data_IF_436423531688
#
_entry.id   IF_436423531688
#
_cell.length_a   1.000
_cell.length_b   1.000
_cell.length_c   1.000
_cell.angle_alpha   90.00
_cell.angle_beta   90.00
_cell.angle_gamma   90.00
#
_symmetry.space_group_name_H-M   'P 1'
#
loop_
_entity.id
_entity.type
_entity.pdbx_description
1 polymer ?
#
# COMPACT_ATOMS: atom_id res chain seq x y z
N UNK A 1 39.29 -9.81 20.72
CA UNK A 1 37.85 -9.93 20.22
C UNK A 1 37.51 -9.04 18.97
N UNK A 2 36.80 -9.10 17.98
CA UNK A 2 36.25 -7.91 16.99
C UNK A 2 35.40 -7.50 17.81
N UNK A 3 35.13 -6.20 17.83
CA UNK A 3 34.35 -5.79 18.91
C UNK A 3 33.12 -5.32 17.51
N UNK A 4 31.75 -5.79 17.22
CA UNK A 4 30.78 -5.54 16.39
C UNK A 4 30.52 -3.84 16.49
N UNK A 5 30.60 -3.18 15.12
CA UNK A 5 30.42 -1.85 15.20
C UNK A 5 29.62 -1.76 13.63
N UNK A 6 28.76 -0.34 13.80
CA UNK A 6 28.17 -0.39 12.77
C UNK A 6 28.36 1.16 12.34
N UNK A 7 27.96 1.23 11.02
CA UNK A 7 28.94 2.51 10.08
C UNK A 7 27.26 3.00 9.08
N UNK A 8 27.30 4.24 8.57
CA UNK A 8 26.42 4.67 8.35
C UNK A 8 27.35 5.11 7.15
N UNK A 9 26.54 4.38 5.87
CA UNK A 9 27.19 4.69 4.37
C UNK A 9 26.09 5.16 3.28
N UNK A 10 26.58 5.95 2.18
CA UNK A 10 25.56 6.26 1.43
C UNK A 10 25.28 4.69 0.91
N UNK A 11 24.29 4.39 -0.30
CA UNK A 11 23.18 3.88 -0.70
C UNK A 11 22.55 4.28 -1.90
N UNK A 12 22.43 3.24 -3.06
CA UNK A 12 21.42 3.74 -3.87
C UNK A 12 20.23 2.36 -4.20
N UNK A 13 19.04 2.59 -4.25
CA UNK A 13 17.44 1.85 -4.45
C UNK A 13 17.22 2.79 -5.43
N UNK A 14 16.66 1.67 -5.92
CA UNK A 14 15.12 1.81 -7.00
C UNK A 14 14.24 2.19 -6.57
N UNK A 15 13.18 3.18 -6.94
CA UNK A 15 11.83 3.61 -6.20
C UNK A 15 11.04 3.57 -7.34
N UNK A 16 9.90 3.62 -7.37
CA UNK A 16 8.72 3.92 -8.48
C UNK A 16 8.74 4.93 -8.89
N UNK A 17 9.39 5.08 -10.43
CA UNK A 17 8.49 6.39 -10.81
C UNK A 17 6.97 6.99 -11.61
N UNK A 18 6.42 7.60 -11.22
CA UNK A 18 5.28 8.00 -12.11
C UNK A 18 5.29 8.87 -13.07
N UNK A 19 6.42 9.23 -13.23
CA UNK A 19 6.28 10.53 -14.47
C UNK A 19 6.04 9.87 -15.96
N UNK A 20 6.48 8.57 -15.94
CA UNK A 20 5.19 8.28 -16.60
C UNK A 20 4.56 7.00 -16.54
N UNK A 21 2.92 7.37 -16.74
CA UNK A 21 1.52 6.44 -16.23
C UNK A 21 1.02 5.62 -17.35
N UNK A 22 1.59 5.59 -18.46
CA UNK A 22 1.12 4.92 -19.67
C UNK A 22 0.84 3.50 -19.57
N UNK A 23 1.41 2.94 -18.30
CA UNK A 23 0.95 1.32 -18.09
C UNK A 23 0.26 1.20 -16.90
N UNK A 24 -0.28 2.63 -16.13
CA UNK A 24 -1.26 1.98 -15.24
C UNK A 24 -2.70 2.54 -16.44
N UNK A 25 -3.49 1.24 -16.72
CA UNK A 25 -4.45 1.22 -16.83
C UNK A 25 -5.58 0.86 -16.15
N UNK A 26 -7.01 1.22 -16.95
CA UNK A 26 -7.78 0.87 -16.41
C UNK A 26 -8.90 -0.71 -16.50
N UNK A 27 -8.81 -1.38 -16.11
CA UNK A 27 -9.89 -2.74 -16.28
C UNK A 27 -10.95 -2.49 -17.47
N UNK A 28 -11.39 -1.46 -17.41
CA UNK A 28 -12.65 -1.20 -17.99
C UNK A 28 -12.88 -0.76 -19.42
N UNK A 29 -11.71 0.11 -19.87
CA UNK A 29 -11.97 1.06 -20.95
C UNK A 29 -10.73 0.90 -22.30
N UNK A 30 -9.97 -0.61 -21.80
CA UNK A 30 -8.63 -1.31 -22.71
C UNK A 30 -9.06 -2.75 -23.44
N UNK A 31 -10.44 -3.00 -23.64
CA UNK A 31 -10.74 -4.19 -23.94
C UNK A 31 -10.28 -4.31 -25.31
N UNK A 32 -10.11 -3.16 -26.45
CA UNK A 32 -9.88 -3.26 -27.63
C UNK A 32 -8.52 -3.76 -28.01
N UNK A 33 -7.67 -3.84 -27.17
CA UNK A 33 -6.43 -4.18 -27.30
C UNK A 33 -5.80 -5.53 -26.77
N UNK A 34 -5.25 -6.83 -27.69
CA UNK A 34 -5.42 -7.59 -27.12
C UNK A 34 -3.53 -7.97 -26.50
N UNK A 35 -3.31 -6.97 -25.66
CA UNK A 35 -2.55 -6.98 -24.74
C UNK A 35 -2.61 -6.75 -23.15
N UNK A 36 -2.79 -7.76 -22.56
CA UNK A 36 -3.02 -7.97 -21.16
C UNK A 36 -1.89 -7.67 -20.15
N UNK A 37 -1.49 -6.53 -19.50
CA UNK A 37 -3.08 -6.15 -18.27
C UNK A 37 -1.96 -5.17 -17.52
N UNK A 38 -2.16 -4.14 -16.51
CA UNK A 38 -2.25 -3.17 -15.90
C UNK A 38 -2.92 -2.46 -15.10
N UNK A 39 -4.04 -3.53 -15.01
CA UNK A 39 -5.04 -3.80 -13.17
C UNK A 39 -4.13 -4.59 -12.29
N UNK A 40 -4.56 -4.11 -11.13
CA UNK A 40 -4.22 -5.14 -10.07
C UNK A 40 -4.87 -6.43 -10.17
N UNK A 41 -3.94 -7.64 -10.28
CA UNK A 41 -5.04 -9.04 -10.25
C UNK A 41 -6.32 -9.31 -9.51
N UNK A 42 -7.33 -10.13 -9.66
CA UNK A 42 -8.50 -10.13 -8.75
C UNK A 42 -7.59 -10.78 -7.47
N UNK A 43 -6.49 -11.31 -7.55
CA UNK A 43 -6.45 -12.58 -6.83
C UNK A 43 -5.21 -11.51 -5.56
N UNK A 44 -4.65 -10.41 -6.39
CA UNK A 44 -4.24 -9.49 -5.29
C UNK A 44 -5.00 -8.57 -4.61
N UNK A 45 -6.42 -8.34 -5.23
CA UNK A 45 -7.21 -7.58 -4.39
C UNK A 45 -7.92 -8.84 -3.67
N UNK A 46 -8.12 -9.83 -3.99
CA UNK A 46 -8.68 -10.94 -2.27
C UNK A 46 -7.54 -11.04 -1.08
N UNK A 47 -6.59 -10.95 -1.50
CA UNK A 47 -5.33 -10.62 -0.45
C UNK A 47 -5.68 -9.80 0.21
N UNK A 48 -6.17 -8.49 -0.41
CA UNK A 48 -5.97 -7.33 0.59
C UNK A 48 -6.68 -7.35 1.20
N UNK A 49 -7.96 -8.27 1.03
CA UNK A 49 -9.11 -8.55 1.81
C UNK A 49 -9.20 -9.81 3.17
N UNK A 50 -7.75 -10.01 2.93
CA UNK A 50 -7.89 -11.37 4.29
C UNK A 50 -6.70 -10.79 5.12
N UNK A 51 -6.79 -9.50 5.18
CA UNK A 51 -5.55 -8.44 5.86
C UNK A 51 -6.70 -8.02 6.98
N UNK A 52 -6.55 -7.92 8.45
CA UNK A 52 -7.31 -7.41 9.23
C UNK A 52 -7.07 -5.65 8.89
N UNK A 53 -7.73 -4.83 8.35
CA UNK A 53 -7.62 -3.95 7.94
C UNK A 53 -7.45 -2.99 9.12
N UNK A 54 -7.72 -3.12 10.18
CA UNK A 54 -7.49 -2.59 11.28
C UNK A 54 -5.97 -2.94 12.02
N UNK A 55 -5.34 -3.77 11.63
CA UNK A 55 -3.73 -4.16 12.50
C UNK A 55 -2.92 -3.93 12.57
N UNK A 56 -1.92 -3.18 13.29
CA UNK A 56 -0.90 -2.53 13.40
C UNK A 56 0.26 -3.32 12.30
N UNK A 57 0.12 -3.96 12.05
CA UNK A 57 1.19 -5.04 11.35
C UNK A 57 0.63 -5.68 10.20
N UNK A 58 1.07 -4.98 9.03
CA UNK A 58 0.38 -5.67 7.22
C UNK A 58 1.70 -6.53 6.61
N UNK A 59 1.30 -7.62 5.83
CA UNK A 59 2.47 -8.42 5.26
C UNK A 59 2.30 -7.66 4.15
N UNK A 60 3.45 -7.03 3.39
CA UNK A 60 3.56 -6.80 2.20
C UNK A 60 2.86 -7.75 0.92
N UNK A 61 2.45 -7.02 -0.19
CA UNK A 61 1.50 -7.18 -0.96
C UNK A 61 2.30 -8.08 -2.22
N UNK A 62 3.49 -8.82 -1.52
CA UNK A 62 4.92 -9.74 -2.59
C UNK A 62 5.25 -10.84 -1.83
N UNK A 63 6.07 -11.66 -2.35
CA UNK A 63 6.85 -12.61 -2.24
C UNK A 63 8.17 -12.43 -0.80
N UNK A 64 8.40 -11.20 -0.78
CA UNK A 64 9.96 -10.80 -0.09
C UNK A 64 10.11 -10.87 1.33
N UNK A 65 8.41 -11.47 2.08
CA UNK A 65 7.85 -11.61 3.19
C UNK A 65 8.41 -10.29 4.44
N UNK A 66 8.52 -8.94 3.39
CA UNK A 66 8.30 -7.49 4.49
C UNK A 66 7.21 -7.29 4.80
N UNK A 67 6.62 -7.00 6.45
CA UNK A 67 6.07 -6.64 6.91
C UNK A 67 6.10 -5.09 7.40
N UNK A 68 4.90 -4.32 6.95
CA UNK A 68 4.58 -2.80 7.11
C UNK A 68 4.19 -3.11 8.95
N UNK A 69 5.00 -2.05 9.74
CA UNK A 69 4.95 -1.62 10.81
C UNK A 69 3.95 -0.17 10.93
N UNK A 70 2.43 -0.38 11.17
CA UNK A 70 1.61 0.38 10.70
C UNK A 70 0.96 0.70 9.51
N UNK A 71 0.83 2.07 8.95
CA UNK A 71 0.47 2.06 7.89
C UNK A 71 1.61 2.49 6.71
N UNK A 72 0.94 1.81 5.74
CA UNK A 72 1.81 1.41 4.32
C UNK A 72 2.23 2.87 3.53
N UNK A 73 0.75 3.59 3.56
CA UNK A 73 0.42 4.50 2.56
C UNK A 73 0.87 4.60 0.88
N UNK A 74 1.04 3.52 0.70
CA UNK A 74 0.90 3.22 -1.21
C UNK A 74 2.27 3.35 -0.98
N UNK A 75 3.62 3.08 -0.48
CA UNK A 75 4.92 3.44 -0.83
C UNK A 75 5.68 2.54 0.02
N UNK A 76 6.91 2.27 -0.42
CA UNK A 76 7.70 1.41 -0.07
C UNK A 76 7.83 0.09 -1.06
N UNK A 77 7.18 0.12 -2.11
CA UNK A 77 6.72 -0.62 -3.26
C UNK A 77 8.23 -1.55 -3.63
N UNK A 78 9.49 -0.77 -3.23
CA UNK A 78 10.59 -1.14 -3.75
C UNK A 78 11.34 -2.17 -2.50
N UNK A 79 11.19 -2.26 -1.92
CA UNK A 79 11.81 -2.78 -0.55
C UNK A 79 12.13 -4.23 -0.82
N UNK A 80 12.84 -5.11 -0.39
CA UNK A 80 13.10 -6.34 -0.82
C UNK A 80 12.65 -7.05 -2.56
N UNK A 81 12.98 -6.02 -3.04
CA UNK A 81 13.03 -5.84 -4.68
C UNK A 81 14.38 -5.37 -5.23
N UNK A 82 14.28 -4.34 -4.85
CA UNK A 82 15.52 -3.62 -5.74
C UNK A 82 16.90 -3.65 -4.75
N UNK A 83 16.85 -4.50 -3.58
CA UNK A 83 18.04 -4.02 -2.73
C UNK A 83 19.21 -5.12 -2.94
N UNK A 84 19.03 -5.22 -4.10
CA UNK A 84 20.73 -5.98 -4.83
C UNK A 84 21.77 -5.22 -5.09
N UNK A 85 20.96 -3.47 -5.21
CA UNK A 85 22.20 -2.10 -5.10
C UNK A 85 22.77 -1.87 -4.08
N UNK A 86 22.26 -2.56 -2.83
CA UNK A 86 22.76 -2.51 -1.03
C UNK A 86 23.61 -3.78 -0.68
N UNK A 87 24.79 -3.19 -0.35
CA UNK A 87 25.98 -3.97 0.47
C UNK A 87 25.37 -5.57 1.30
N UNK A 88 26.25 -6.04 0.74
CA UNK A 88 26.06 -7.72 1.52
C UNK A 88 25.66 -7.43 3.20
N UNK A 89 26.13 -6.61 3.88
CA UNK A 89 25.95 -6.77 5.24
C UNK A 89 25.42 -5.41 5.68
N UNK A 90 24.14 -5.12 5.16
CA UNK A 90 23.06 -4.38 4.85
C UNK A 90 22.32 -4.48 6.46
N UNK A 91 22.20 -3.87 7.60
CA UNK A 91 21.17 -4.24 8.68
C UNK A 91 19.97 -3.18 8.82
N UNK A 92 20.17 -2.26 8.49
CA UNK A 92 18.67 -1.21 8.29
C UNK A 92 19.28 -0.68 7.26
N UNK A 93 18.35 -0.22 6.28
CA UNK A 93 18.29 1.48 5.58
C UNK A 93 17.57 2.57 5.79
N UNK A 94 17.31 3.51 5.48
CA UNK A 94 16.48 4.80 5.24
C UNK A 94 16.52 5.31 4.05
N UNK A 95 14.69 5.90 3.84
CA UNK A 95 15.07 6.52 2.21
C UNK A 95 13.78 7.29 2.13
N UNK A 96 13.83 8.08 1.08
CA UNK A 96 12.80 8.97 1.14
C UNK A 96 11.97 9.17 -0.51
N UNK A 97 10.70 8.71 -0.28
CA UNK A 97 9.93 8.34 -1.30
C UNK A 97 8.40 9.31 -1.05
N UNK A 98 8.21 9.92 -2.40
CA UNK A 98 6.93 10.61 -2.55
C UNK A 98 6.21 9.91 -2.89
N UNK A 99 4.55 9.91 -2.24
CA UNK A 99 3.56 9.27 -2.41
C UNK A 99 2.66 10.21 -2.73
N UNK A 100 1.16 9.25 -1.69
CA UNK A 100 -0.11 10.11 -1.88
C UNK A 100 -0.53 9.72 0.05
N UNK A 101 -1.12 10.93 0.41
CA UNK A 101 -1.42 10.32 1.76
C UNK A 101 -2.96 10.64 1.72
N UNK A 102 -3.59 9.38 1.54
CA UNK A 102 -5.33 9.07 1.20
C UNK A 102 -5.95 9.61 2.53
N UNK A 103 -7.10 10.32 2.51
CA UNK A 103 -7.29 11.13 3.11
C UNK A 103 -9.11 10.23 2.85
N UNK A 104 -9.73 9.74 3.34
CA UNK A 104 -10.53 9.29 3.33
C UNK A 104 -12.02 10.22 4.38
N UNK A 105 -12.65 10.55 4.00
CA UNK A 105 -14.04 11.15 4.65
C UNK A 105 -15.59 10.39 4.01
N UNK A 106 -16.05 9.59 5.46
CA UNK A 106 -17.53 9.00 4.94
C UNK A 106 -18.71 9.69 5.09
N UNK A 107 -19.77 9.26 4.74
CA UNK A 107 -21.39 10.10 5.28
C UNK A 107 -21.88 8.99 5.04
N UNK A 108 -23.34 9.32 5.45
CA UNK A 108 -24.58 8.60 4.84
C UNK A 108 -25.47 9.74 3.98
N UNK A 109 -25.42 9.54 3.07
CA UNK A 109 -26.47 10.10 1.64
C UNK A 109 -27.47 9.73 1.81
N UNK A 110 -28.61 10.03 1.96
CA UNK A 110 -30.26 9.41 1.96
C UNK A 110 -30.39 10.31 0.29
N UNK A 111 -29.57 10.98 -0.28
CA UNK A 111 -30.51 11.68 -1.65
C UNK A 111 -29.24 10.97 -2.44
N UNK A 112 -28.50 9.88 -2.27
CA UNK A 112 -27.80 9.91 -3.37
C UNK A 112 -28.82 9.10 -4.49
N UNK A 113 -28.10 8.98 -5.96
CA UNK A 113 -28.89 8.32 -6.64
C UNK A 113 -27.83 6.88 -6.99
N UNK A 114 -26.88 6.47 -6.54
CA UNK A 114 -26.42 5.33 -7.00
C UNK A 114 -27.47 4.16 -6.02
N UNK A 115 -27.75 3.28 -6.69
CA UNK A 115 -28.83 2.52 -6.42
C UNK A 115 -28.44 0.93 -6.89
N UNK A 116 -29.30 -0.36 -5.48
CA UNK A 116 -29.58 -1.05 -6.90
C UNK A 116 -30.64 -1.49 -7.57
N UNK A 117 -30.60 -1.84 -8.43
CA UNK A 117 -31.65 -1.50 -9.60
C UNK A 117 -32.60 -3.24 -9.20
N UNK A 118 -33.99 -3.18 -9.78
CA UNK A 118 -34.86 -4.45 -9.83
C UNK A 118 -33.70 -5.81 -10.53
N UNK A 119 -34.23 -6.79 -10.44
CA UNK A 119 -33.48 -8.21 -11.07
C UNK A 119 -33.62 -7.57 -12.39
N UNK A 120 -32.70 -8.22 -13.28
CA UNK A 120 -32.83 -8.39 -14.51
C UNK A 120 -32.38 -9.47 -15.19
N UNK A 121 -32.31 -10.13 -16.40
CA UNK A 121 -33.13 -11.42 -16.20
C UNK A 121 -31.82 -12.23 -15.69
N UNK A 122 -31.93 -13.63 -14.90
CA UNK A 122 -31.00 -14.81 -14.43
C UNK A 122 -30.13 -14.14 -13.37
N UNK A 123 -30.78 -13.58 -12.50
CA UNK A 123 -29.94 -12.85 -10.74
C UNK A 123 -29.08 -12.16 -11.05
N UNK A 124 -29.53 -11.42 -11.96
CA UNK A 124 -28.27 -10.52 -12.44
C UNK A 124 -28.92 -8.72 -11.53
N UNK A 125 -28.63 -8.42 -11.13
CA UNK A 125 -28.80 -6.49 -11.13
C UNK A 125 -27.78 -5.85 -10.64
N UNK A 126 -28.68 -4.55 -11.82
CA UNK A 126 -28.05 -3.55 -12.72
C UNK A 126 -27.87 -2.54 -10.69
N UNK A 127 -26.66 -2.09 -10.56
CA UNK A 127 -26.33 -0.87 -10.06
C UNK A 127 -26.20 0.02 -10.59
N UNK A 128 -26.64 1.01 -10.56
CA UNK A 128 -26.64 2.45 -11.26
C UNK A 128 -27.04 3.77 -10.68
N UNK A 129 -26.14 4.96 -10.54
CA UNK A 129 -26.46 6.09 -10.71
C UNK A 129 -25.65 6.89 -10.71
N UNK A 130 -25.74 8.60 -10.73
CA UNK A 130 -24.83 9.57 -10.27
C UNK A 130 -23.92 9.59 -9.62
N UNK A 131 -22.91 9.61 -9.51
CA UNK A 131 -22.24 10.30 -8.08
C UNK A 131 -21.76 12.21 -7.78
N UNK A 132 -21.48 12.66 -6.70
CA UNK A 132 -20.94 14.25 -7.21
C UNK A 132 -20.67 14.36 -8.56
N UNK A 133 -19.25 13.84 -8.82
CA UNK A 133 -18.58 14.07 -9.59
C UNK A 133 -18.49 13.25 -11.00
N UNK A 134 -19.57 12.60 -11.34
CA UNK A 134 -20.29 12.22 -12.51
C UNK A 134 -20.53 13.15 -13.61
N UNK A 135 -19.49 13.06 -14.50
CA UNK A 135 -19.92 13.69 -16.14
C UNK A 135 -20.52 12.94 -17.21
N UNK A 136 -20.71 13.14 -18.38
CA UNK A 136 -22.03 12.79 -19.13
C UNK A 136 -22.47 11.22 -18.96
N UNK A 137 -22.11 9.98 -18.16
CA UNK A 137 -22.77 9.15 -17.61
C UNK A 137 -23.10 8.76 -16.08
N UNK A 138 -24.36 7.72 -15.65
CA UNK A 138 -25.15 7.38 -14.87
C UNK A 138 -23.13 6.15 -14.54
N UNK A 139 -23.01 6.18 -13.44
CA UNK A 139 -22.06 4.81 -13.04
C UNK A 139 -22.71 3.75 -13.41
N UNK A 140 -22.23 2.57 -13.89
CA UNK A 140 -23.09 0.95 -13.91
C UNK A 140 -22.30 0.00 -13.96
N UNK A 141 -22.91 -0.74 -13.27
CA UNK A 141 -22.48 -2.28 -12.98
C UNK A 141 -23.40 -3.13 -12.82
N UNK A 142 -22.67 -4.37 -13.15
CA UNK A 142 -23.86 -5.64 -12.93
C UNK A 142 -22.92 -6.44 -11.95
N UNK A 143 -24.38 -7.13 -10.95
CA UNK A 143 -23.93 -7.63 -10.19
C UNK A 143 -24.76 -9.07 -10.07
N UNK A 144 -24.14 -10.20 -9.61
CA UNK A 144 -24.71 -11.75 -9.69
C UNK A 144 -25.07 -11.68 -8.42
N UNK A 145 -26.43 -12.11 -8.05
CA UNK A 145 -26.82 -12.46 -6.44
C UNK A 145 -28.34 -13.60 -6.31
N UNK A 146 -28.22 -13.94 -5.31
CA UNK A 146 -29.71 -14.86 -5.39
C UNK A 146 -30.62 -13.91 -5.09
N UNK A 147 -30.52 -12.82 -4.24
CA UNK A 147 -31.93 -11.51 -4.23
C UNK A 147 -30.69 -10.39 -4.45
N UNK A 148 -31.41 -9.25 -4.14
CA UNK A 148 -30.62 -8.15 -4.19
C UNK A 148 -29.99 -7.51 -2.63
N UNK A 149 -30.70 -8.80 -1.62
CA UNK A 149 -29.77 -8.62 -0.06
C UNK A 149 -28.65 -8.46 0.05
N UNK A 150 -27.97 -9.71 -0.84
CA UNK A 150 -26.46 -9.95 -0.94
C UNK A 150 -25.64 -9.46 -1.55
N UNK A 151 -25.75 -7.88 -2.14
CA UNK A 151 -25.43 -7.28 -3.24
C UNK A 151 -24.72 -6.23 -2.42
N UNK A 152 -23.40 -6.09 -2.29
CA UNK A 152 -22.47 -4.73 -1.74
C UNK A 152 -21.92 -4.26 -3.11
N UNK A 153 -22.60 -2.89 -4.06
CA UNK A 153 -21.84 -2.56 -5.00
C UNK A 153 -20.90 -1.43 -4.62
N UNK A 154 -20.00 -0.84 -5.55
CA UNK A 154 -19.00 -0.07 -5.17
C UNK A 154 -19.28 0.81 -6.50
N UNK A 155 -19.84 2.48 -6.51
CA UNK A 155 -19.65 3.09 -7.58
C UNK A 155 -18.38 3.78 -7.75
N UNK A 156 -17.91 4.38 -8.46
CA UNK A 156 -16.77 5.73 -8.75
C UNK A 156 -16.78 6.41 -9.72
N UNK A 157 -16.96 7.67 -9.61
CA UNK A 157 -16.89 8.32 -10.68
C UNK A 157 -15.27 8.76 -11.42
N UNK A 158 -15.42 8.59 -12.75
CA UNK A 158 -14.15 9.25 -13.79
C UNK A 158 -14.23 10.59 -14.84
N UNK A 159 -14.48 11.76 -13.19
CA UNK A 159 -14.21 13.05 -14.05
C UNK A 159 -12.85 13.29 -13.92
N UNK A 160 -12.31 13.83 -14.58
CA UNK A 160 -10.91 14.49 -14.96
C UNK A 160 -10.62 15.70 -14.47
N UNK A 161 -12.28 16.50 -14.01
CA UNK A 161 -12.24 17.42 -13.48
C UNK A 161 -12.01 18.10 -11.77
N UNK A 162 -12.62 16.56 -11.46
CA UNK A 162 -12.54 16.66 -9.86
C UNK A 162 -11.10 16.10 -9.41
N UNK A 163 -10.48 16.77 -8.33
CA UNK A 163 -9.44 16.65 -7.97
C UNK A 163 -9.72 15.53 -6.76
N UNK A 164 -10.84 15.63 -6.08
CA UNK A 164 -11.10 14.70 -4.91
C UNK A 164 -11.79 12.85 -5.77
N UNK A 165 -11.51 12.32 -5.09
CA UNK A 165 -12.65 11.07 -5.53
C UNK A 165 -13.90 11.10 -4.70
N UNK A 166 -14.81 10.20 -5.49
CA UNK A 166 -16.22 9.85 -4.75
C UNK A 166 -15.85 8.53 -4.87
N UNK A 167 -16.24 7.73 -3.81
CA UNK A 167 -16.96 6.33 -3.72
C UNK A 167 -18.33 6.28 -3.07
N UNK A 168 -19.13 5.56 -3.82
CA UNK A 168 -20.53 5.68 -3.03
C UNK A 168 -21.07 4.04 -3.16
N UNK A 169 -21.67 3.44 -1.94
CA UNK A 169 -21.80 2.20 -1.63
C UNK A 169 -23.48 2.19 -2.09
N UNK A 170 -23.92 1.07 -2.58
CA UNK A 170 -25.19 0.62 -2.81
C UNK A 170 -25.07 -0.75 -2.28
N UNK A 171 -26.09 -0.99 -1.00
CA UNK A 171 -25.84 -2.37 -0.35
C UNK A 171 -27.22 -2.97 -0.33
N UNK A 172 -27.92 -4.17 -0.27
CA UNK A 172 -28.82 -4.72 -0.04
C UNK A 172 -29.06 -5.06 1.21
N UNK A 173 -29.75 -5.80 2.21
CA UNK A 173 -30.40 -5.79 3.29
C UNK A 173 -29.68 -6.16 4.40
N UNK A 174 -29.08 -7.86 3.88
CA UNK A 174 -27.62 -8.39 4.69
C UNK A 174 -26.72 -7.32 4.69
N UNK A 175 -26.42 -5.97 3.93
CA UNK A 175 -25.17 -5.29 4.00
C UNK A 175 -25.88 -4.13 4.64
N UNK A 176 -27.21 -3.64 4.96
CA UNK A 176 -27.46 -2.58 5.38
C UNK A 176 -27.23 -1.30 6.02
N UNK A 177 -26.29 -1.76 6.73
CA UNK A 177 -25.27 -0.50 7.56
C UNK A 177 -24.39 0.35 6.50
N UNK A 178 -24.02 -0.53 5.39
CA UNK A 178 -23.49 0.27 4.29
C UNK A 178 -24.27 1.03 3.14
N UNK A 179 -25.61 0.48 3.09
CA UNK A 179 -26.29 1.50 2.12
C UNK A 179 -26.13 2.66 1.86
N UNK A 180 -26.51 3.73 0.88
CA UNK A 180 -26.55 4.94 0.91
C UNK A 180 -24.97 5.51 1.43
N UNK A 181 -24.04 5.26 1.96
CA UNK A 181 -22.51 5.13 2.36
C UNK A 181 -22.48 6.29 1.65
N UNK A 182 -21.42 7.45 1.10
CA UNK A 182 -20.59 8.08 0.56
C UNK A 182 -19.57 8.70 0.80
N UNK A 183 -18.19 7.74 0.86
CA UNK A 183 -16.86 8.43 1.33
C UNK A 183 -16.17 9.87 -0.20
N UNK A 184 -15.60 10.02 0.35
CA UNK A 184 -14.50 10.90 -0.29
C UNK A 184 -12.76 10.70 -0.14
N UNK A 185 -12.59 10.01 -1.30
CA UNK A 185 -10.68 10.58 -1.20
C UNK A 185 -9.83 11.47 -1.82
N UNK A 186 -9.16 12.06 -0.88
CA UNK A 186 -8.18 13.46 -1.49
C UNK A 186 -6.66 12.51 -1.06
N UNK A 187 -6.23 12.65 -2.35
CA UNK A 187 -5.19 12.19 -2.65
C UNK A 187 -3.74 13.71 -2.37
N UNK A 188 -3.56 13.73 -1.22
CA UNK A 188 -2.50 14.77 -0.66
C UNK A 188 -0.99 14.08 -1.26
N UNK A 189 -0.10 15.01 -2.27
CA UNK A 189 1.28 14.23 -2.48
C UNK A 189 1.76 14.89 -0.89
N UNK A 190 2.81 13.63 -0.58
CA UNK A 190 3.53 13.39 0.66
C UNK A 190 4.54 12.71 0.56
N UNK A 191 6.02 13.21 1.16
CA UNK A 191 7.02 13.03 1.26
C UNK A 191 6.88 11.56 2.58
N UNK A 192 7.81 10.96 2.53
CA UNK A 192 7.47 9.43 3.31
C UNK A 192 8.97 9.53 3.83
N UNK A 193 9.31 9.34 5.00
CA UNK A 193 10.34 8.45 5.47
C UNK A 193 10.08 6.93 5.57
N UNK A 194 10.96 6.36 4.59
CA UNK A 194 10.80 5.20 5.34
C UNK A 194 12.09 4.29 5.62
N UNK A 195 11.68 3.51 6.66
CA UNK A 195 12.84 2.65 7.21
C UNK A 195 12.44 1.35 7.08
N UNK A 196 13.85 0.67 6.87
CA UNK A 196 13.67 -1.08 6.62
C UNK A 196 14.93 -1.24 7.41
N UNK A 197 14.11 -2.69 8.43
CA UNK A 197 14.97 -3.53 8.84
C UNK A 197 14.86 -4.78 8.15
N UNK A 198 16.12 -5.02 7.45
CA UNK A 198 16.80 -6.07 6.56
C UNK A 198 16.46 -7.58 7.84
N UNK A 199 17.13 -7.14 8.83
CA UNK A 199 16.78 -8.46 9.53
C UNK A 199 15.59 -9.41 9.76
N UNK A 200 14.66 -8.18 10.77
CA UNK A 200 13.63 -8.52 10.94
C UNK A 200 12.49 -8.26 10.19
N UNK A 201 13.05 -8.18 8.72
CA UNK A 201 11.74 -8.04 7.38
C UNK A 201 10.40 -7.04 8.11
N UNK A 202 11.01 -6.16 8.24
CA UNK A 202 9.99 -4.98 8.73
C UNK A 202 10.14 -3.55 8.23
N UNK A 203 9.12 -2.92 7.95
CA UNK A 203 8.99 -1.65 6.66
C UNK A 203 8.15 -0.49 7.61
N UNK A 204 8.86 0.69 8.44
CA UNK A 204 8.38 1.57 9.16
C UNK A 204 7.74 2.85 8.11
N UNK A 205 7.09 3.27 7.47
CA UNK A 205 6.65 4.71 6.94
C UNK A 205 6.20 5.61 7.72
N UNK A 206 6.72 6.80 7.78
CA UNK A 206 6.31 8.05 8.42
C UNK A 206 5.99 9.29 7.26
N UNK A 207 4.79 9.83 7.40
CA UNK A 207 4.97 11.25 6.46
C UNK A 207 5.20 12.25 7.17
N UNK A 208 6.36 12.89 6.51
CA UNK A 208 7.24 14.19 6.69
C UNK A 208 6.29 15.02 6.70
N UNK A 209 6.73 15.88 7.58
CA UNK A 209 5.85 17.22 7.43
C UNK A 209 6.59 18.80 7.07
N UNK A 210 6.20 19.55 6.38
CA UNK A 210 6.79 21.10 6.36
C UNK A 210 6.95 20.85 4.52
N UNK A 211 6.67 20.35 4.15
CA UNK A 211 7.29 19.78 2.28
C UNK A 211 6.14 20.55 1.48
N UNK A 212 6.21 21.60 0.49
CA UNK A 212 5.36 21.57 -0.58
C UNK A 212 6.00 20.69 -1.16
N UNK A 213 5.16 19.45 -1.74
CA UNK A 213 5.45 17.94 -2.60
C UNK A 213 4.73 18.69 -3.34
N UNK A 214 5.73 18.38 -4.82
CA UNK A 214 5.08 18.44 -6.17
C UNK A 214 4.40 17.23 -6.34
N UNK A 215 3.08 17.58 -6.86
CA UNK A 215 2.00 15.81 -7.46
C UNK A 215 2.98 15.01 -8.39
N UNK A 216 3.00 13.72 -7.87
CA UNK A 216 3.56 12.89 -8.72
C UNK A 216 2.47 12.20 -10.00
N UNK A 217 1.43 12.53 -10.22
CA UNK A 217 0.75 12.37 -11.05
C UNK A 217 -0.55 13.42 -11.64
N UNK A 218 -0.26 14.78 -11.86
CA UNK A 218 -0.49 15.82 -11.93
C UNK A 218 -1.82 15.26 -12.97
N UNK A 219 -1.47 14.48 -14.04
CA UNK A 219 -2.57 14.04 -14.95
C UNK A 219 -3.74 13.43 -14.08
N UNK A 220 -3.73 12.87 -12.92
CA UNK A 220 -4.68 12.20 -11.82
C UNK A 220 -5.25 10.35 -12.11
N UNK A 221 -4.06 9.84 -12.96
CA UNK A 221 -4.36 8.62 -13.67
C UNK A 221 -4.32 7.54 -12.98
N UNK A 222 -3.12 7.75 -12.09
CA UNK A 222 -2.90 6.81 -10.55
C UNK A 222 -4.19 6.60 -9.54
N UNK A 223 -4.24 8.04 -9.28
CA UNK A 223 -5.45 8.04 -8.37
C UNK A 223 -6.88 7.50 -8.67
N UNK A 224 -7.25 8.08 -10.20
CA UNK A 224 -8.51 7.63 -10.70
C UNK A 224 -8.24 5.78 -10.89
N UNK A 225 -7.38 5.41 -11.25
CA UNK A 225 -7.35 3.82 -11.41
C UNK A 225 -7.39 3.24 -9.84
N UNK A 226 -6.38 4.13 -9.03
CA UNK A 226 -6.62 3.50 -7.54
C UNK A 226 -8.15 3.33 -6.80
N UNK A 227 -8.76 4.24 -7.08
CA UNK A 227 -10.33 4.12 -6.70
C UNK A 227 -11.66 3.44 -7.86
N UNK A 228 -10.83 3.23 -9.28
CA UNK A 228 -11.79 2.36 -9.82
C UNK A 228 -11.80 1.06 -9.50
N UNK A 229 -10.26 0.49 -9.12
CA UNK A 229 -10.36 -0.53 -8.13
C UNK A 229 -11.01 -1.26 -7.46
N UNK A 230 -11.76 0.09 -6.60
CA UNK A 230 -12.11 -0.38 -5.59
C UNK A 230 -13.63 -0.77 -6.11
N UNK A 231 -13.91 -0.14 -7.30
CA UNK A 231 -15.22 -0.51 -8.08
C UNK A 231 -15.41 -2.04 -8.72
N UNK A 232 -14.53 -2.52 -9.19
CA UNK A 232 -13.50 -3.58 -9.69
C UNK A 232 -13.46 -4.56 -8.77
N UNK A 233 -12.96 -4.08 -7.41
CA UNK A 233 -13.04 -5.38 -6.65
C UNK A 233 -14.68 -5.83 -5.67
N UNK A 234 -15.73 -4.76 -6.04
CA UNK A 234 -17.17 -5.02 -5.51
C UNK A 234 -17.80 -5.90 -6.69
N UNK A 235 -17.31 -6.13 -7.48
CA UNK A 235 -17.72 -6.60 -9.01
C UNK A 235 -17.03 -8.24 -8.57
N UNK A 236 -15.79 -8.03 -8.90
CA UNK A 236 -15.03 -9.65 -8.39
C UNK A 236 -15.34 -10.03 -7.52
N UNK A 237 -15.95 -9.53 -6.26
CA UNK A 237 -15.92 -10.11 -4.99
C UNK A 237 -17.49 -10.97 -4.75
N UNK A 238 -18.00 -10.00 -5.63
CA UNK A 238 -19.41 -10.86 -5.56
C UNK A 238 -19.51 -11.82 -5.88
N UNK A 239 -20.45 -12.38 -5.10
CA UNK A 239 -20.78 -14.44 -4.85
C UNK A 239 -22.40 -14.44 -5.18
N UNK A 240 -22.88 -15.44 -5.73
CA UNK A 240 -24.47 -15.81 -5.41
C UNK A 240 -24.69 -15.69 -3.84
N UNK A 241 -24.26 -15.78 -2.89
CA UNK A 241 -24.99 -15.79 -1.85
C UNK A 241 -24.59 -14.46 -0.78
N UNK A 242 -23.77 -13.93 -1.24
CA UNK A 242 -22.89 -12.71 -0.32
C UNK A 242 -21.54 -11.94 -0.88
N UNK A 243 -21.51 -10.53 -0.40
CA UNK A 243 -20.09 -9.99 -1.40
C UNK A 243 -19.06 -9.95 0.18
N UNK A 244 -17.83 -10.44 -0.56
CA UNK A 244 -16.69 -10.94 0.14
C UNK A 244 -16.12 -9.78 0.60
N UNK A 245 -16.15 -8.80 -0.53
CA UNK A 245 -16.51 -6.90 0.20
C UNK A 245 -16.85 -6.35 1.57
N UNK A 246 -18.47 -6.94 1.09
CA UNK A 246 -19.58 -6.75 2.05
C UNK A 246 -19.05 -6.99 3.52
N UNK A 247 -18.76 -8.34 3.64
CA UNK A 247 -18.36 -9.03 4.94
C UNK A 247 -16.65 -8.36 5.64
N UNK A 248 -15.97 -8.13 4.50
CA UNK A 248 -15.09 -7.67 4.72
C UNK A 248 -14.88 -6.17 5.85
N UNK A 249 -16.04 -5.51 4.91
CA UNK A 249 -16.17 -3.89 5.42
C UNK A 249 -16.63 -3.56 6.25
N UNK A 250 -17.76 -5.01 7.24
CA UNK A 250 -18.01 -5.62 8.47
C UNK A 250 -17.17 -5.32 9.37
N UNK A 251 -16.04 -6.61 8.84
CA UNK A 251 -15.14 -7.23 9.88
C UNK A 251 -14.51 -5.86 10.70
N UNK A 252 -13.77 -5.27 9.12
CA UNK A 252 -13.43 -3.65 9.52
C UNK A 252 -13.96 -2.88 10.27
N UNK A 253 -15.48 -2.64 10.06
CA UNK A 253 -16.16 -1.69 11.11
C UNK A 253 -15.97 -2.25 12.75
N UNK A 254 -16.59 -3.64 12.89
CA UNK A 254 -16.76 -4.24 14.13
C UNK A 254 -14.45 -4.31 14.62
N UNK A 255 -13.45 -4.19 13.96
CA UNK A 255 -12.01 -4.46 14.32
C UNK A 255 -12.21 -2.50 15.15
N UNK A 256 -12.56 -1.25 14.30
CA UNK A 256 -12.14 -0.43 14.50
C UNK A 256 -13.02 0.11 15.41
N UNK A 257 -14.18 -0.64 15.68
CA UNK A 257 -15.23 -0.02 17.29
C UNK A 257 -14.49 -1.27 18.48
N UNK A 258 -14.05 -2.25 18.22
CA UNK A 258 -13.68 -2.80 19.37
C UNK A 258 -12.35 -2.00 20.22
N UNK A 259 -11.48 -1.57 18.99
CA UNK A 259 -9.90 -1.21 18.82
C UNK A 259 -10.55 0.58 19.83
N UNK A 260 -10.96 1.32 19.34
CA UNK A 260 -11.35 2.63 19.36
C UNK A 260 -12.54 2.95 19.88
N UNK A 261 -13.30 2.42 19.97
CA UNK A 261 -14.96 2.67 20.89
C UNK A 261 -15.06 1.62 21.57
N UNK A 262 -13.86 1.04 22.27
CA UNK A 262 -14.27 -0.08 23.68
C UNK A 262 -15.70 0.45 24.74
N UNK A 263 -15.40 1.90 24.93
CA UNK A 263 -16.39 2.35 26.01
C UNK A 263 -17.62 3.08 25.63
N UNK A 264 -17.50 2.82 24.55
CA UNK A 264 -19.53 2.83 23.57
C UNK A 264 -19.42 4.32 23.77
N UNK A 265 -18.17 5.14 23.50
CA UNK A 265 -18.24 7.12 23.55
C UNK A 265 -18.96 7.64 22.37
N UNK A 266 -18.72 6.83 20.69
CA UNK A 266 -19.07 6.91 19.73
C UNK A 266 -19.80 6.13 19.55
N UNK A 267 -21.08 6.92 18.61
CA UNK A 267 -22.43 6.06 18.14
C UNK A 267 -22.03 5.45 17.00
N UNK A 268 -23.08 4.28 17.14
CA UNK A 268 -22.81 3.11 16.21
C UNK A 268 -22.64 4.03 14.85
N UNK A 269 -23.15 4.77 14.59
CA UNK A 269 -22.90 5.58 13.51
C UNK A 269 -21.51 6.13 12.67
N UNK A 270 -21.33 6.64 13.50
CA UNK A 270 -20.14 7.45 13.51
C UNK A 270 -19.07 6.45 13.34
N UNK A 271 -19.12 5.32 14.12
CA UNK A 271 -18.12 4.22 14.49
C UNK A 271 -18.14 3.60 13.36
N UNK A 272 -19.24 3.19 12.65
CA UNK A 272 -19.50 2.33 11.08
C UNK A 272 -19.38 3.54 9.73
N UNK A 273 -19.14 4.61 9.68
CA UNK A 273 -18.50 5.64 9.06
C UNK A 273 -16.93 5.74 9.54
N UNK A 274 -16.16 5.48 10.76
CA UNK A 274 -15.03 5.68 10.82
C UNK A 274 -14.27 4.27 10.97
N UNK A 275 -15.12 3.45 10.93
CA UNK A 275 -14.59 2.39 10.54
C UNK A 275 -14.55 1.84 8.93
N UNK A 276 -14.92 2.59 7.75
CA UNK A 276 -15.34 2.79 6.52
C UNK A 276 -14.18 3.26 6.03
N UNK A 277 -13.89 5.12 6.82
CA UNK A 277 -12.62 5.29 6.11
C UNK A 277 -11.43 5.18 6.43
N UNK A 278 -11.19 4.09 7.32
CA UNK A 278 -10.08 3.17 7.65
C UNK A 278 -9.75 2.18 6.53
N UNK A 279 -10.62 1.51 6.48
CA UNK A 279 -11.28 0.04 5.14
C UNK A 279 -10.81 1.13 3.80
N UNK A 280 -11.76 2.15 3.67
CA UNK A 280 -10.85 2.54 2.25
C UNK A 280 -9.49 3.38 2.60
N UNK A 281 -9.11 3.87 3.47
CA UNK A 281 -7.42 4.03 3.48
C UNK A 281 -6.52 3.25 3.69
N UNK A 282 -6.80 2.12 3.76
CA UNK A 282 -5.96 0.98 4.04
C UNK A 282 -6.09 0.01 2.57
N UNK A 283 -7.27 -0.10 1.70
CA UNK A 283 -7.20 -0.49 0.68
C UNK A 283 -6.96 0.28 -0.51
N UNK A 284 -6.71 1.52 -0.38
CA UNK A 284 -6.02 2.73 -1.29
C UNK A 284 -4.74 2.52 -0.99
N UNK A 285 -4.19 2.86 -0.25
CA UNK A 285 -2.42 2.24 0.08
C UNK A 285 -2.14 1.32 -0.29
N UNK A 286 -3.41 -0.11 -0.45
CA UNK A 286 -3.02 -1.43 -0.89
C UNK A 286 -2.52 -1.40 -2.28
N UNK A 287 -3.46 -0.11 -2.91
CA UNK A 287 -3.52 -0.59 -4.39
C UNK A 287 -2.67 0.68 -4.97
N UNK A 288 -2.34 1.66 -4.32
CA UNK A 288 -1.31 2.54 -4.78
C UNK A 288 0.05 1.87 -4.70
N UNK A 289 0.40 0.97 -3.98
CA UNK A 289 1.31 0.30 -3.30
C UNK A 289 1.59 -0.97 -4.67
N UNK A 290 0.78 -1.87 -5.53
CA UNK A 290 0.55 -2.57 -5.53
C UNK A 290 1.35 -1.74 -7.37
N UNK A 291 0.48 -0.44 -7.80
CA UNK A 291 0.96 0.18 -8.70
C UNK A 291 2.13 0.67 -8.71
N UNK A 292 2.69 0.87 -7.23
CA UNK A 292 4.21 1.03 -7.52
C UNK A 292 4.76 0.12 -7.76
N UNK A 293 4.55 -1.82 -7.31
CA UNK A 293 5.70 -2.56 -7.91
C UNK A 293 4.90 -2.79 -9.37
N UNK A 294 3.99 -2.49 -10.31
CA UNK A 294 3.90 -2.39 -11.59
C UNK A 294 4.72 -1.88 -12.18
N UNK A 295 4.98 -0.22 -11.62
CA UNK A 295 5.58 0.88 -11.66
C UNK A 295 6.93 0.07 -11.82
N UNK A 296 7.56 -0.21 -10.75
CA UNK A 296 9.00 -0.86 -10.97
C UNK A 296 9.81 -1.56 -11.77
N UNK A 297 8.78 -2.63 -12.07
CA UNK A 297 9.14 -3.20 -13.05
C UNK A 297 9.41 -2.37 -14.94
N UNK A 298 8.90 -1.28 -14.88
CA UNK A 298 8.99 -0.79 -16.14
C UNK A 298 9.66 1.19 -16.06
N UNK A 299 9.04 1.41 -14.94
CA UNK A 299 9.86 2.53 -14.77
C UNK A 299 10.25 2.97 -13.09
N UNK A 300 11.21 2.89 -13.09
CA UNK A 300 11.99 2.96 -11.63
C UNK A 300 12.90 4.44 -11.72
N UNK A 301 13.37 4.98 -10.51
CA UNK A 301 14.03 6.47 -10.36
C UNK A 301 15.15 5.63 -9.19
N UNK A 302 16.06 6.29 -9.38
CA UNK A 302 17.71 5.94 -8.72
C UNK A 302 17.16 7.14 -7.18
N UNK A 303 16.82 6.62 -6.04
CA UNK A 303 17.18 7.35 -4.95
C UNK A 303 18.46 7.06 -3.50
N UNK A 304 18.63 8.22 -3.38
CA UNK A 304 20.04 7.84 -1.98
C UNK A 304 19.57 7.20 -0.88
N UNK A 305 19.98 6.21 -0.57
CA UNK A 305 19.27 5.42 0.76
C UNK A 305 20.39 5.79 1.56
N UNK A 306 20.67 5.90 3.16
CA UNK A 306 21.28 6.03 4.19
C UNK A 306 21.37 4.52 4.98
N UNK A 307 22.69 3.84 4.37
CA UNK A 307 22.43 1.97 5.01
C UNK A 307 23.50 2.13 6.31
N UNK A 308 22.90 1.55 6.96
CA UNK A 308 23.42 0.46 8.21
C UNK A 308 24.14 -0.67 8.18
N UNK A 309 25.16 -0.34 8.24
CA UNK A 309 26.14 -1.66 7.65
C UNK A 309 26.63 -2.37 9.00
N UNK A 310 26.99 -3.56 9.28
CA UNK A 310 27.93 -4.38 10.21
C UNK A 310 29.59 -4.06 10.01
N UNK A 311 30.12 -3.36 10.31
CA UNK A 311 31.38 -3.46 10.65
C UNK A 311 32.16 -4.39 11.68
N UNK A 312 33.02 -4.70 11.02
CA UNK A 312 34.17 -5.56 11.91
C UNK A 312 35.46 -4.17 12.32
N UNK A 313 34.83 -3.76 13.20
CA UNK A 313 35.99 -3.02 13.49
C UNK A 313 37.28 -3.63 13.83
N UNK A 314 38.61 -3.90 13.20
CA UNK A 314 39.92 -4.39 14.44
C UNK A 314 39.97 -3.59 14.79
N UNK A 315 39.94 -3.40 16.16
CA UNK A 315 40.30 -2.18 17.33
C UNK A 315 41.83 -3.11 17.90
N UNK A 316 43.05 -3.28 17.54
CA UNK A 316 44.08 -2.80 17.99
C UNK A 316 44.31 -2.33 19.00
N UNK A 317 45.34 -3.11 19.57
CA UNK A 317 46.74 -3.32 20.14
C UNK A 317 47.69 -4.41 20.41
N UNK A 318 46.75 -5.24 21.34
CA UNK A 318 47.30 -6.68 21.13
C UNK A 318 48.18 -7.45 20.46
N UNK A 319 46.88 -6.86 19.02
CA UNK A 319 47.57 -8.11 17.76
C UNK A 319 49.00 -7.50 17.21
N UNK A 320 48.80 -5.78 16.74
CA UNK A 320 49.86 -5.60 16.76
C UNK A 320 51.12 -5.51 17.48
N UNK A 321 50.98 -5.55 18.70
CA UNK A 321 51.87 -6.31 19.10
C UNK A 321 52.33 -7.23 19.70
N UNK A 322 51.71 -8.37 19.50
CA UNK A 322 51.81 -9.87 19.30
C UNK A 322 52.68 -9.80 17.71
N UNK A 323 52.21 -9.21 16.88
CA UNK A 323 52.43 -9.48 15.50
C UNK A 323 54.32 -8.69 15.33
N UNK A 324 54.41 -7.82 16.24
CA UNK A 324 55.81 -6.74 16.34
C UNK A 324 56.69 -7.95 17.58
N UNK A 325 55.87 -8.35 18.41
CA UNK A 325 57.16 -9.45 19.10
C UNK A 325 57.43 -10.79 18.23
N UNK A 326 56.42 -11.04 17.76
CA UNK A 326 56.78 -12.24 17.36
C UNK A 326 58.01 -11.87 15.93
N UNK A 327 57.84 -10.79 14.75
CA UNK A 327 58.65 -10.82 13.94
C UNK A 327 59.72 -9.99 14.90
N UNK A 328 60.22 -9.51 15.75
CA UNK A 328 61.28 -9.43 16.78
C UNK A 328 61.78 -10.46 17.24
N UNK A 329 61.37 -11.66 17.96
CA UNK A 329 61.69 -12.77 18.26
C UNK A 329 62.09 -13.57 16.97
N UNK A 330 61.78 -13.22 16.08
CA UNK A 330 62.23 -14.26 14.52
C UNK A 330 63.68 -13.55 14.30
N UNK A 331 63.57 -12.30 13.93
CA UNK A 331 64.90 -11.60 13.80
C UNK A 331 65.77 -11.44 15.08
N UNK A 332 65.21 -11.69 16.46
CA UNK A 332 66.39 -11.91 17.17
C UNK A 332 66.58 -13.80 17.06
N UNK A 333 66.34 -14.48 16.73
CA UNK A 333 66.66 -15.65 16.46
C UNK A 333 67.45 -16.00 15.53
N UNK A 334 66.94 -15.18 14.26
CA UNK A 334 68.47 -15.30 13.10
C UNK A 334 69.65 -14.73 12.99
N UNK A 335 69.56 -13.81 13.91
CA UNK A 335 70.79 -12.77 14.41
C UNK A 335 71.77 -13.95 15.09
N UNK A 336 70.95 -14.28 16.07
CA UNK A 336 71.90 -15.47 17.11
C UNK A 336 72.29 -16.92 16.36
N UNK A 337 71.86 -17.00 14.90
CA UNK A 337 71.73 -18.45 14.70
C UNK A 337 72.62 -18.18 13.36
N UNK A 338 73.28 -17.25 12.97
CA UNK A 338 74.29 -16.89 11.88
C UNK A 338 75.92 -17.93 12.33
N UNK A 339 75.68 -19.02 11.97
CA UNK A 339 76.98 -20.11 12.51
C UNK A 339 78.43 -18.96 11.89
N UNK A 340 78.90 -18.96 12.46
CA UNK A 340 80.14 -18.26 12.09
C UNK A 340 81.33 -19.46 11.30
#
# INVERSE_FOLDING_TARGET
MPTRSTAVVAGSIAIPSFANTTFIKNYVADTNDGTSTSSISPNLLKSLIGFKLCASRQPKLDNTDYIFEGRMYGVASSVGITDNGLKKSVRKYRFEEVGYLPQVGCLYNSSTNFRIGKEYPHRTFAVTGFLPDSVGSAQWSEYIGATSDSIVAIGVADSPQSPRRYISIAAGEKYRVLNTTQCTVDFVPTRFQVTVDVKDKSVGVVPMSGDDVQDIDPERILTRSAVRELDSMSNSLQSFSGSVLGDALLASIAAWNSSFNAQGLVSERDATLSGLEHAFAVMTDSILAGYGQIQLGHFSKPTTAEVEVDVYVLGRKAFTSVAVLINAAITVAFYFNIPS
#
